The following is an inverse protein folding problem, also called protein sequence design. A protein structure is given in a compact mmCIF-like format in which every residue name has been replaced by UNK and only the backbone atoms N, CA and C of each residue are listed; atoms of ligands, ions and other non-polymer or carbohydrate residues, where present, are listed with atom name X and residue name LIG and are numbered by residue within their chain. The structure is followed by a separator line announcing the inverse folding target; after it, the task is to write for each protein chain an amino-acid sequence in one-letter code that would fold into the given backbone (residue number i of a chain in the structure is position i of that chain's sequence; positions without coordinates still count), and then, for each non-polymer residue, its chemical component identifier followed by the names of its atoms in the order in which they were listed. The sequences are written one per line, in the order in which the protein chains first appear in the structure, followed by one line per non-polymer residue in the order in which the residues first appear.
data_IF_205834400146
#
_entry.id   IF_205834400146
#
_cell.length_a   1.000
_cell.length_b   1.000
_cell.length_c   1.000
_cell.angle_alpha   90.00
_cell.angle_beta   90.00
_cell.angle_gamma   90.00
#
_symmetry.space_group_name_H-M   'P 1'
#
loop_
_entity.id
_entity.type
_entity.pdbx_description
1 polymer ?
#
# COMPACT_ATOMS: atom_id res chain seq x y z
N UNK A 1 22.79 -10.02 4.34
CA UNK A 1 21.95 -11.43 5.32
C UNK A 1 21.22 -11.11 6.26
N UNK A 2 22.04 -10.69 7.40
CA UNK A 2 21.54 -10.52 8.45
C UNK A 2 20.40 -9.56 8.71
N UNK A 3 19.73 -8.81 7.85
CA UNK A 3 18.33 -7.72 7.76
C UNK A 3 17.06 -8.81 7.55
N UNK A 4 17.57 -9.56 6.67
CA UNK A 4 16.46 -10.57 6.18
C UNK A 4 15.99 -11.44 7.01
N UNK A 5 14.63 -11.40 7.43
CA UNK A 5 13.96 -13.15 7.75
C UNK A 5 13.42 -13.79 6.97
N UNK A 6 13.77 -15.73 7.05
CA UNK A 6 13.32 -16.13 5.92
C UNK A 6 11.46 -16.58 6.26
N UNK A 7 11.22 -16.36 7.68
CA UNK A 7 9.65 -16.24 7.77
C UNK A 7 9.26 -15.39 7.04
N UNK A 8 9.61 -13.98 6.51
CA UNK A 8 8.74 -13.29 5.48
C UNK A 8 8.76 -13.63 4.35
N UNK A 9 10.15 -14.55 3.99
CA UNK A 9 9.76 -14.61 2.58
C UNK A 9 8.97 -16.42 2.18
N UNK A 10 9.24 -16.95 3.55
CA UNK A 10 8.32 -17.96 3.30
C UNK A 10 6.81 -17.72 3.57
N UNK A 11 6.36 -16.98 4.32
CA UNK A 11 5.15 -16.28 4.24
C UNK A 11 4.63 -15.71 2.79
N UNK A 12 5.75 -15.11 2.28
CA UNK A 12 5.02 -14.51 0.25
C UNK A 12 5.16 -15.75 -0.06
N UNK A 13 5.88 -16.56 0.15
CA UNK A 13 6.01 -17.90 -1.46
C UNK A 13 4.99 -19.02 -0.92
N UNK A 14 4.63 -18.90 0.67
CA UNK A 14 3.18 -19.92 0.47
C UNK A 14 1.58 -19.05 0.44
N UNK A 15 1.74 -17.67 0.20
CA UNK A 15 0.38 -16.86 -0.09
C UNK A 15 0.67 -16.21 -1.53
N UNK A 16 2.00 -16.22 -2.43
CA UNK A 16 2.24 -16.11 -3.31
C UNK A 16 2.05 -17.60 -4.18
N UNK A 17 1.15 -18.04 -5.31
CA UNK A 17 1.37 -19.18 -6.51
C UNK A 17 2.71 -19.43 -6.75
N UNK A 18 3.55 -18.98 -6.16
CA UNK A 18 5.00 -19.71 -6.51
C UNK A 18 5.50 -20.45 -6.44
N UNK A 19 6.25 -21.61 -7.35
CA UNK A 19 6.62 -22.55 -7.27
C UNK A 19 7.39 -23.30 -6.38
N UNK A 20 8.05 -22.44 -5.90
CA UNK A 20 9.27 -22.87 -4.63
C UNK A 20 8.42 -22.78 -3.34
N UNK A 21 6.97 -23.02 -3.52
CA UNK A 21 6.57 -24.04 -1.95
C UNK A 21 6.99 -25.02 -1.58
N UNK A 22 7.32 -25.86 -2.20
CA UNK A 22 7.55 -27.26 -2.36
C UNK A 22 9.35 -27.61 -2.24
N UNK A 23 10.05 -26.88 -2.21
CA UNK A 23 11.28 -26.31 -2.05
C UNK A 23 11.92 -25.88 -0.79
N UNK A 24 10.67 -24.65 -0.20
CA UNK A 24 10.65 -23.99 1.98
C UNK A 24 11.75 -24.80 2.01
N UNK A 25 11.77 -25.93 2.26
CA UNK A 25 12.32 -26.87 3.42
C UNK A 25 13.86 -27.42 3.01
N UNK A 26 14.05 -27.29 1.82
CA UNK A 26 15.48 -27.93 1.03
C UNK A 26 16.26 -26.85 0.65
N UNK A 27 15.92 -25.46 0.66
CA UNK A 27 16.69 -24.67 0.09
C UNK A 27 17.28 -23.72 1.24
N UNK A 28 18.30 -23.33 1.16
CA UNK A 28 18.91 -22.32 1.90
C UNK A 28 18.23 -20.63 1.83
N UNK A 29 18.22 -19.95 2.68
CA UNK A 29 17.34 -18.78 2.50
C UNK A 29 18.16 -17.90 1.40
N UNK A 30 19.35 -18.01 0.98
CA UNK A 30 20.07 -17.59 0.07
C UNK A 30 19.35 -18.03 -1.19
N UNK A 31 19.24 -19.26 -1.30
CA UNK A 31 19.07 -19.92 -2.66
C UNK A 31 17.66 -19.40 -3.10
N UNK A 32 16.66 -19.07 -2.08
CA UNK A 32 15.12 -19.01 -2.36
C UNK A 32 15.07 -17.17 -2.73
N UNK A 33 16.08 -16.38 -1.30
CA UNK A 33 16.60 -15.30 -2.56
C UNK A 33 16.74 -14.71 -3.72
N UNK A 34 17.66 -15.80 -4.26
CA UNK A 34 18.43 -15.75 -5.71
C UNK A 34 17.51 -16.42 -6.45
N UNK A 35 16.37 -17.00 -6.19
CA UNK A 35 15.28 -17.49 -7.20
C UNK A 35 14.37 -16.70 -6.87
N UNK A 36 13.75 -16.15 -5.79
CA UNK A 36 13.06 -14.85 -6.39
C UNK A 36 13.24 -13.89 -6.90
N UNK A 37 14.51 -13.46 -7.86
CA UNK A 37 15.24 -12.51 -8.17
C UNK A 37 15.63 -11.05 -7.42
N UNK A 38 15.31 -11.47 -5.67
CA UNK A 38 15.82 -10.07 -4.91
C UNK A 38 17.44 -10.41 -4.59
N UNK A 39 18.43 -11.18 -4.64
CA UNK A 39 19.44 -11.12 -4.38
C UNK A 39 19.93 -11.91 -5.69
N UNK A 40 21.43 -11.63 -5.78
CA UNK A 40 22.49 -11.76 -6.97
C UNK A 40 23.82 -12.62 -6.23
N UNK A 41 24.30 -13.56 -7.02
CA UNK A 41 25.48 -14.57 -6.66
C UNK A 41 26.72 -13.34 -6.88
N UNK A 42 27.38 -12.93 -6.55
CA UNK A 42 28.71 -12.32 -6.68
C UNK A 42 30.04 -12.95 -6.62
N UNK A 43 31.24 -12.34 -6.90
CA UNK A 43 32.60 -13.20 -6.32
C UNK A 43 32.63 -13.13 -5.04
N UNK A 44 32.05 -12.55 -4.12
CA UNK A 44 32.37 -11.81 -2.76
C UNK A 44 31.71 -12.70 -1.70
N UNK A 45 29.95 -13.23 -2.45
CA UNK A 45 28.62 -13.77 -2.20
C UNK A 45 27.70 -12.78 -2.55
N UNK A 46 26.98 -13.57 -1.36
CA UNK A 46 25.62 -13.08 -2.17
C UNK A 46 25.17 -11.73 -1.71
N UNK A 47 24.69 -10.77 -2.77
CA UNK A 47 24.03 -8.85 -2.74
C UNK A 47 22.81 -9.41 -2.64
N UNK A 48 21.83 -8.69 -1.48
CA UNK A 48 20.55 -7.95 -1.58
C UNK A 48 20.59 -6.97 -2.01
N UNK A 49 19.51 -7.17 -3.12
CA UNK A 49 18.88 -6.19 -3.76
C UNK A 49 18.19 -5.29 -2.58
N UNK A 50 17.62 -4.17 -2.81
CA UNK A 50 16.73 -3.03 -1.86
C UNK A 50 15.64 -3.59 -2.48
N UNK A 51 14.72 -4.20 -3.06
CA UNK A 51 13.75 -5.31 -3.47
C UNK A 51 13.63 -6.30 -2.50
N UNK A 52 14.43 -6.94 -2.03
CA UNK A 52 14.91 -7.98 -1.00
C UNK A 52 14.62 -7.81 0.29
N UNK A 53 15.56 -6.48 0.54
CA UNK A 53 15.16 -5.62 2.21
C UNK A 53 13.56 -5.05 2.28
N UNK A 54 12.91 -4.68 1.21
CA UNK A 54 12.22 -3.76 1.43
C UNK A 54 10.87 -5.28 1.14
N UNK A 55 10.80 -6.37 0.92
CA UNK A 55 10.18 -7.31 0.80
C UNK A 55 9.92 -8.58 1.77
N UNK A 56 11.29 -8.63 2.32
CA UNK A 56 11.96 -9.57 3.65
C UNK A 56 13.00 -9.35 4.47
N UNK A 57 13.01 -7.71 4.76
CA UNK A 57 13.82 -7.42 5.46
C UNK A 57 12.79 -7.41 7.24
N UNK A 58 13.40 -7.10 8.27
CA UNK A 58 13.01 -6.86 9.69
C UNK A 58 12.75 -5.60 9.80
N UNK A 59 13.73 -4.80 9.46
CA UNK A 59 13.82 -3.31 9.87
C UNK A 59 13.89 -2.62 8.32
N UNK A 60 13.52 -2.68 7.03
CA UNK A 60 13.93 -2.09 6.06
C UNK A 60 13.92 -0.53 6.39
N UNK A 61 13.38 0.29 6.97
CA UNK A 61 13.63 1.68 7.39
C UNK A 61 15.24 1.73 7.98
N UNK A 62 15.57 1.11 8.42
CA UNK A 62 16.73 0.86 9.30
C UNK A 62 17.75 0.80 7.71
N UNK A 63 17.52 0.73 6.61
CA UNK A 63 18.70 1.23 5.84
C UNK A 63 17.97 1.99 4.70
N UNK A 64 16.58 1.77 4.67
CA UNK A 64 15.98 2.85 3.47
C UNK A 64 14.94 3.57 4.73
N UNK A 65 15.51 5.04 5.06
CA UNK A 65 14.50 5.60 5.87
C UNK A 65 13.06 5.76 5.74
N UNK A 66 12.74 6.02 4.94
CA UNK A 66 11.29 6.34 4.14
C UNK A 66 10.43 4.89 4.15
N UNK A 67 11.07 4.12 4.46
CA UNK A 67 10.13 2.43 4.19
C UNK A 67 9.48 2.12 5.63
N UNK A 68 8.58 2.94 5.74
CA UNK A 68 7.70 3.16 6.84
C UNK A 68 6.28 3.55 6.41
N UNK A 69 4.80 3.46 6.87
CA UNK A 69 3.90 3.85 6.98
C UNK A 69 3.40 4.52 8.17
N UNK A 70 3.51 5.71 8.05
CA UNK A 70 2.83 6.30 9.01
C UNK A 70 1.39 6.64 8.99
N UNK A 71 0.90 6.49 10.80
CA UNK A 71 -0.68 7.07 10.66
C UNK A 71 -0.93 7.89 11.67
N UNK A 72 -1.64 8.99 11.36
CA UNK A 72 -2.40 9.95 12.63
C UNK A 72 -3.65 9.74 12.47
N UNK A 73 -3.88 9.84 13.18
CA UNK A 73 -5.69 9.81 13.48
C UNK A 73 -6.47 11.15 14.86
N UNK A 74 -6.77 12.00 14.26
CA UNK A 74 -7.32 13.62 14.68
C UNK A 74 -8.44 12.96 16.11
N UNK A 75 -8.68 13.22 17.05
CA UNK A 75 -9.92 13.03 17.78
C UNK A 75 -10.61 14.44 17.94
N UNK A 76 -10.44 15.50 17.18
CA UNK A 76 -10.64 16.95 17.37
C UNK A 76 -10.78 17.66 15.99
N UNK A 77 -11.47 18.53 15.95
CA UNK A 77 -12.00 19.72 14.83
C UNK A 77 -10.61 20.55 15.05
N UNK A 78 -9.78 20.47 15.89
CA UNK A 78 -8.82 22.04 15.86
C UNK A 78 -7.34 20.77 15.88
N UNK A 79 -7.30 19.68 15.09
CA UNK A 79 -6.46 18.66 14.79
C UNK A 79 -4.91 18.71 15.16
N UNK A 80 -4.22 19.52 14.26
CA UNK A 80 -2.97 20.20 14.82
C UNK A 80 -2.60 20.59 16.01
N UNK A 81 -2.83 20.67 17.27
CA UNK A 81 -2.61 21.09 18.08
C UNK A 81 -3.38 20.25 19.32
N UNK A 82 -3.94 19.66 19.61
CA UNK A 82 -4.72 19.23 21.12
C UNK A 82 -4.36 17.51 21.09
N UNK A 83 -5.19 16.55 20.07
CA UNK A 83 -5.15 15.49 20.54
C UNK A 83 -5.83 14.45 19.00
N UNK A 84 -4.55 13.53 19.39
CA UNK A 84 -3.96 12.73 18.08
C UNK A 84 -3.40 11.06 18.47
N UNK A 85 -3.45 10.75 17.91
CA UNK A 85 -2.88 8.85 17.92
C UNK A 85 -1.81 8.98 16.82
N UNK A 86 -1.26 8.39 16.97
CA UNK A 86 0.11 7.83 15.53
C UNK A 86 0.03 6.54 16.13
N UNK A 87 0.36 5.95 14.81
CA UNK A 87 0.76 5.11 14.29
C UNK A 87 1.88 4.09 13.61
N UNK A 88 3.30 3.98 13.60
CA UNK A 88 3.82 3.56 12.52
C UNK A 88 3.72 1.99 12.32
N UNK A 89 3.87 1.64 11.04
CA UNK A 89 4.08 0.09 10.63
C UNK A 89 5.24 -0.18 9.87
N UNK A 90 5.91 -0.92 10.69
CA UNK A 90 7.21 -1.39 10.34
C UNK A 90 7.55 -2.49 9.57
N UNK A 91 8.51 -3.70 9.04
CA UNK A 91 8.46 -5.05 8.67
C UNK A 91 8.16 -4.26 7.18
N UNK A 92 8.21 -5.82 6.22
CA UNK A 92 8.06 -6.19 4.43
C UNK A 92 6.83 -4.93 4.33
N UNK A 93 6.91 -4.01 3.49
CA UNK A 93 6.31 -3.18 3.11
C UNK A 93 4.43 -4.04 2.42
N UNK A 94 4.69 -5.52 2.42
CA UNK A 94 3.40 -5.80 1.78
C UNK A 94 2.36 -6.13 2.96
N UNK A 95 3.42 -6.11 4.13
CA UNK A 95 2.83 -6.41 5.57
C UNK A 95 2.56 -5.10 5.85
N UNK A 96 3.43 -4.40 5.73
CA UNK A 96 2.83 -2.75 6.48
C UNK A 96 1.21 -2.64 5.42
N UNK A 97 1.18 -2.65 4.90
CA UNK A 97 -0.16 -2.14 3.73
C UNK A 97 -1.09 -3.17 3.94
N UNK A 98 -1.08 -4.60 4.63
CA UNK A 98 -2.05 -5.15 5.60
C UNK A 98 -2.51 -4.79 6.63
N UNK A 99 -1.31 -4.48 7.59
CA UNK A 99 -1.61 -4.17 9.00
C UNK A 99 -1.99 -2.53 9.28
N UNK A 100 -1.60 -1.46 8.12
CA UNK A 100 -2.31 -0.73 8.28
C UNK A 100 -3.92 -0.42 7.79
N UNK A 101 -4.27 -1.24 6.84
CA UNK A 101 -5.38 -1.29 6.24
C UNK A 101 -6.51 -2.02 7.31
N UNK A 102 -5.97 -3.42 7.90
CA UNK A 102 -6.36 -4.13 9.22
C UNK A 102 -6.80 -3.05 10.20
N UNK A 103 -6.12 -2.24 10.24
CA UNK A 103 -5.91 -1.38 11.69
C UNK A 103 -7.32 -0.20 11.25
N UNK A 104 -7.52 0.19 10.00
CA UNK A 104 -8.37 0.74 9.30
C UNK A 104 -9.54 0.45 9.15
N UNK A 105 -9.71 -0.98 9.08
CA UNK A 105 -11.10 -1.69 8.74
C UNK A 105 -11.38 -1.67 10.11
N UNK A 106 -10.49 -1.90 11.27
CA UNK A 106 -11.17 -2.19 12.82
C UNK A 106 -11.19 -1.14 13.65
N UNK A 107 -10.73 -0.13 13.85
CA UNK A 107 -10.78 1.19 13.89
C UNK A 107 -11.49 2.02 13.78
N UNK A 108 -11.83 2.78 12.52
CA UNK A 108 -12.13 3.78 11.97
C UNK A 108 -13.32 3.10 10.29
N UNK A 109 -13.31 1.85 10.14
CA UNK A 109 -14.53 1.71 9.14
C UNK A 109 -15.87 1.01 10.11
N UNK A 110 -16.68 2.23 9.72
CA UNK A 110 -17.99 1.82 10.65
C UNK A 110 -19.58 1.89 9.28
N UNK A 111 -20.18 0.79 9.59
CA UNK A 111 -21.43 0.57 8.67
C UNK A 111 -22.54 1.32 9.49
N UNK A 112 -23.10 2.10 8.29
CA UNK A 112 -24.53 2.70 8.44
C UNK A 112 -25.14 1.75 7.94
N UNK A 113 -26.29 1.41 8.74
CA UNK A 113 -27.82 0.78 8.16
C UNK A 113 -28.71 1.84 7.76
N UNK A 114 -29.45 1.65 6.90
CA UNK A 114 -30.57 2.97 6.49
C UNK A 114 -32.07 1.81 6.29
N UNK A 115 -32.98 2.17 7.39
CA UNK A 115 -34.42 1.03 6.76
C UNK A 115 -35.12 1.99 6.01
N UNK A 116 -35.69 1.98 4.63
CA UNK A 116 -36.15 2.29 4.15
C UNK A 116 -37.70 1.70 4.00
N UNK A 117 -38.67 2.88 4.48
CA UNK A 117 -39.71 2.55 4.33
C UNK A 117 -40.54 1.42 3.16
N UNK A 118 -41.51 0.32 3.46
CA UNK A 118 -41.98 -0.01 2.13
C UNK A 118 -40.83 -1.25 1.64
N UNK A 119 -39.65 -1.31 2.08
CA UNK A 119 -38.77 -2.39 1.27
C UNK A 119 -38.42 -3.35 2.76
N UNK A 120 -38.47 -4.32 2.43
CA UNK A 120 -37.53 -5.66 3.51
C UNK A 120 -35.93 -5.42 3.67
N UNK A 121 -35.36 -5.10 2.28
CA UNK A 121 -33.87 -4.61 2.61
C UNK A 121 -33.66 -3.17 3.38
N UNK A 122 -32.55 -3.50 3.54
CA UNK A 122 -31.91 -2.22 4.45
C UNK A 122 -30.90 -1.64 3.43
N UNK A 123 -30.80 -0.78 3.29
CA UNK A 123 -29.59 0.09 2.62
C UNK A 123 -28.53 0.62 3.10
N UNK A 124 -26.84 -0.50 3.11
CA UNK A 124 -26.04 -0.01 3.73
C UNK A 124 -24.67 0.56 3.22
N UNK A 125 -24.23 1.34 3.86
CA UNK A 125 -23.24 2.58 3.66
C UNK A 125 -21.95 2.07 4.41
N UNK A 126 -21.12 2.08 4.28
CA UNK A 126 -19.54 2.69 4.91
C UNK A 126 -19.12 3.86 5.10
N UNK A 127 -18.80 4.74 6.29
CA UNK A 127 -18.19 5.77 6.07
C UNK A 127 -17.33 5.88 5.33
N UNK A 128 -15.90 4.67 4.91
CA UNK A 128 -15.18 4.72 4.19
C UNK A 128 -14.81 3.13 3.32
N UNK A 129 -15.13 3.17 1.98
CA UNK A 129 -15.60 2.10 1.15
C UNK A 129 -13.73 1.54 1.18
N UNK A 130 -13.80 0.22 2.15
CA UNK A 130 -12.65 -0.56 2.07
C UNK A 130 -11.79 -0.82 1.33
N UNK A 131 -12.52 -1.33 -0.34
CA UNK A 131 -11.92 -1.63 -1.67
C UNK A 131 -10.84 -0.13 -2.23
N UNK A 132 -12.05 1.05 -2.01
CA UNK A 132 -11.20 2.21 -2.43
C UNK A 132 -9.56 2.24 -1.68
N UNK A 133 -9.83 2.39 -0.56
CA UNK A 133 -8.90 2.52 0.80
C UNK A 133 -7.34 1.60 0.47
N UNK A 134 -8.11 0.46 0.23
CA UNK A 134 -7.00 -0.84 -0.05
C UNK A 134 -5.77 -0.15 -1.43
N UNK A 135 -6.97 0.69 -2.14
CA UNK A 135 -6.32 0.56 -3.83
C UNK A 135 -5.32 1.88 -3.45
N UNK A 136 -5.72 3.00 -3.04
CA UNK A 136 -5.23 4.20 -2.66
C UNK A 136 -3.98 3.53 -2.26
N UNK A 137 -4.00 2.95 -0.90
CA UNK A 137 -2.81 2.84 -0.22
C UNK A 137 -1.38 1.95 -0.79
N UNK A 138 -1.96 0.61 -1.85
CA UNK A 138 -1.54 0.11 -2.54
C UNK A 138 -0.93 1.04 -3.98
N UNK A 139 -1.63 1.85 -4.10
CA UNK A 139 -0.88 2.78 -5.39
C UNK A 139 0.15 3.59 -4.68
N UNK A 140 -0.06 4.23 -3.15
CA UNK A 140 0.61 4.95 -2.75
C UNK A 140 2.03 4.07 -2.52
N UNK A 141 2.39 2.89 -2.29
CA UNK A 141 3.60 2.08 -1.96
C UNK A 141 4.45 1.72 -3.05
N UNK A 142 3.08 1.37 -4.15
CA UNK A 142 4.19 1.39 -5.49
C UNK A 142 4.83 2.38 -6.43
N UNK A 143 4.22 3.38 -6.16
CA UNK A 143 4.27 4.97 -6.71
C UNK A 143 5.54 5.38 -6.11
N UNK A 144 5.86 4.87 -4.53
CA UNK A 144 7.27 6.53 -3.47
C UNK A 144 8.00 5.99 -4.01
N UNK A 145 8.97 7.12 -4.05
CA UNK A 145 10.20 7.08 -4.26
C UNK A 145 10.83 6.25 -2.55
N UNK A 146 11.73 5.66 -2.97
CA UNK A 146 11.80 4.69 -1.65
C UNK A 146 13.50 5.22 -1.50
N UNK A 147 14.13 6.61 -2.04
CA UNK A 147 15.85 6.80 -2.17
C UNK A 147 15.03 8.40 -1.18
N UNK A 148 14.33 8.47 -1.46
CA UNK A 148 13.58 9.90 -0.19
C UNK A 148 13.13 8.88 1.21
N UNK A 149 13.96 10.15 2.49
CA UNK A 149 13.56 9.98 3.50
C UNK A 149 11.51 10.44 3.92
N UNK A 150 10.92 9.77 3.24
CA UNK A 150 9.75 10.66 3.80
C UNK A 150 8.69 9.19 3.28
N UNK A 151 7.93 9.45 4.74
CA UNK A 151 7.20 7.72 4.67
C UNK A 151 6.00 7.90 3.68
N UNK A 152 5.17 6.57 3.63
CA UNK A 152 3.92 6.77 2.73
C UNK A 152 2.98 7.14 4.54
N UNK A 153 1.94 8.34 4.45
CA UNK A 153 1.59 9.21 5.47
C UNK A 153 -0.56 9.23 5.03
N UNK A 154 -0.86 8.02 6.57
CA UNK A 154 -2.22 8.23 6.59
C UNK A 154 -2.74 9.32 7.69
N UNK A 155 -3.25 10.30 7.10
CA UNK A 155 -3.83 11.14 8.00
C UNK A 155 -5.34 11.52 8.39
N UNK A 156 -5.81 10.70 8.87
CA UNK A 156 -7.61 10.75 9.71
C UNK A 156 -7.93 11.36 10.17
N UNK A 157 -8.79 12.70 10.10
CA UNK A 157 -10.04 13.65 10.69
C UNK A 157 -11.07 12.98 10.65
N UNK A 158 -11.88 14.07 11.27
CA UNK A 158 -13.11 13.63 11.76
C UNK A 158 -14.24 13.14 10.51
N UNK A 159 -13.90 14.04 9.32
CA UNK A 159 -14.59 14.32 7.71
C UNK A 159 -13.88 13.67 6.89
N UNK A 160 -12.46 13.36 7.23
CA UNK A 160 -11.73 12.64 6.04
C UNK A 160 -10.78 12.17 6.00
N UNK A 161 -10.34 11.34 4.84
CA UNK A 161 -8.94 10.75 5.09
C UNK A 161 -8.26 10.85 4.12
N UNK A 162 -6.77 11.33 4.30
CA UNK A 162 -5.76 11.27 3.51
C UNK A 162 -4.58 10.19 3.71
N UNK A 163 -4.57 9.93 2.43
CA UNK A 163 -3.14 9.20 1.92
C UNK A 163 -2.36 10.35 1.19
N UNK A 164 -0.93 10.61 1.86
CA UNK A 164 0.32 11.09 1.18
C UNK A 164 0.90 10.25 1.08
N UNK A 165 1.90 10.73 -0.41
CA UNK A 165 2.60 10.02 -0.98
C UNK A 165 3.45 10.85 -1.81
N UNK A 166 5.33 11.03 -1.16
CA UNK A 166 6.39 11.23 -2.05
C UNK A 166 6.45 10.65 -2.97
N UNK A 167 6.65 10.63 -4.26
CA UNK A 167 6.54 12.22 -5.20
C UNK A 167 5.41 11.67 -5.45
N UNK A 168 4.57 12.88 -5.90
CA UNK A 168 3.32 13.19 -6.91
C UNK A 168 3.70 12.14 -8.01
N UNK A 169 2.31 12.58 -8.76
CA UNK A 169 2.63 11.94 -10.66
C UNK A 169 3.85 11.96 -11.32
N UNK A 170 4.31 11.47 -11.77
CA UNK A 170 5.24 11.95 -12.92
C UNK A 170 4.11 12.99 -13.51
N UNK A 171 5.26 13.99 -14.39
CA UNK A 171 4.86 15.12 -15.04
C UNK A 171 4.16 14.93 -16.03
N UNK A 172 4.54 13.78 -17.11
CA UNK A 172 3.70 13.56 -17.79
C UNK A 172 1.94 12.99 -17.86
N UNK A 173 2.00 13.12 -16.43
CA UNK A 173 0.56 12.53 -16.34
C UNK A 173 -0.41 13.82 -16.18
N UNK A 174 -1.33 13.38 -16.66
CA UNK A 174 -2.35 14.91 -16.74
C UNK A 174 -3.50 14.38 -15.84
N UNK A 175 -3.00 15.72 -15.10
CA UNK A 175 -4.15 15.64 -13.66
C UNK A 175 -5.40 15.72 -13.92
N UNK A 176 -6.14 16.18 -15.18
CA UNK A 176 -7.73 16.33 -15.67
C UNK A 176 -7.74 14.83 -15.28
N UNK A 177 -7.18 14.07 -16.55
CA UNK A 177 -7.67 12.88 -17.01
C UNK A 177 -6.99 12.03 -15.54
N UNK A 178 -6.31 12.24 -14.56
CA UNK A 178 -5.73 11.39 -13.60
C UNK A 178 -7.18 11.28 -12.81
N UNK A 179 -7.67 12.30 -12.56
CA UNK A 179 -8.89 12.75 -11.70
C UNK A 179 -10.34 12.08 -12.07
N UNK A 180 -10.06 11.93 -13.41
CA UNK A 180 -11.71 11.65 -14.39
C UNK A 180 -11.29 9.70 -14.10
N UNK A 181 -10.10 9.40 -13.90
CA UNK A 181 -9.56 8.08 -14.23
C UNK A 181 -9.89 7.59 -15.51
N UNK A 182 -8.94 7.95 -16.13
CA UNK A 182 -8.72 8.44 -17.70
C UNK A 182 -7.60 8.06 -18.22
N UNK A 183 -6.47 8.12 -17.21
CA UNK A 183 -4.96 7.82 -17.25
C UNK A 183 -4.79 6.59 -17.81
N UNK A 184 -4.08 6.60 -18.69
CA UNK A 184 -3.47 5.27 -19.08
C UNK A 184 -1.81 5.48 -18.94
N UNK A 185 -1.76 5.54 -17.69
CA UNK A 185 -0.47 5.31 -16.90
C UNK A 185 -0.04 3.38 -17.00
N UNK A 186 0.83 3.28 -17.71
CA UNK A 186 0.74 1.56 -17.76
C UNK A 186 2.06 0.85 -16.98
N UNK A 187 3.09 2.19 -16.16
CA UNK A 187 3.82 1.58 -15.57
C UNK A 187 4.13 1.86 -13.77
N UNK A 188 4.00 1.56 -13.13
CA UNK A 188 4.52 2.22 -11.36
C UNK A 188 5.88 2.24 -11.42
N UNK A 189 6.36 3.11 -10.70
CA UNK A 189 7.50 3.65 -10.34
C UNK A 189 8.42 2.24 -10.10
N UNK A 190 7.27 1.85 -8.82
CA UNK A 190 8.50 0.49 -8.56
C UNK A 190 7.83 -1.18 -9.27
N UNK A 191 8.04 -1.05 -10.68
CA UNK A 191 7.29 -2.26 -11.03
C UNK A 191 7.38 -3.89 -10.65
N UNK A 192 8.71 -4.19 -9.98
CA UNK A 192 8.91 -5.60 -9.14
C UNK A 192 8.58 -5.36 -8.01
N UNK A 193 8.19 -4.52 -7.22
CA UNK A 193 6.73 -4.20 -6.35
C UNK A 193 5.58 -4.68 -6.42
N UNK A 194 5.15 -4.27 -7.99
CA UNK A 194 4.06 -3.97 -8.33
C UNK A 194 3.60 -5.60 -9.06
N UNK A 195 4.69 -6.68 -9.29
CA UNK A 195 5.03 -7.95 -9.79
C UNK A 195 4.57 -9.16 -8.27
N UNK A 196 5.07 -8.51 -7.36
CA UNK A 196 5.32 -9.26 -6.17
C UNK A 196 3.68 -9.13 -5.40
N UNK A 197 3.45 -7.39 -5.42
CA UNK A 197 2.06 -7.55 -4.82
C UNK A 197 0.58 -8.16 -5.89
N UNK A 198 1.04 -8.29 -7.19
CA UNK A 198 -0.13 -9.11 -7.90
C UNK A 198 0.35 -11.10 -7.58
N UNK A 199 1.26 -11.27 -6.96
CA UNK A 199 1.20 -12.36 -6.60
C UNK A 199 0.55 -12.86 -5.55
N UNK A 200 0.31 -11.79 -4.88
CA UNK A 200 -0.38 -11.87 -3.30
C UNK A 200 -1.79 -11.39 -2.96
N UNK A 201 -2.30 -10.98 -4.59
CA UNK A 201 -3.09 -10.01 -4.55
C UNK A 201 -3.37 -8.75 -4.24
N UNK A 202 -2.60 -8.42 -3.56
CA UNK A 202 -3.20 -6.91 -2.71
C UNK A 202 -2.40 -6.01 -3.94
N UNK A 203 -2.90 -6.28 -5.51
CA UNK A 203 -2.75 -5.53 -6.71
C UNK A 203 -3.53 -6.58 -7.76
N UNK A 204 -4.59 -5.57 -8.59
CA UNK A 204 -4.94 -5.98 -9.93
C UNK A 204 -4.07 -6.05 -10.87
N UNK A 205 -4.26 -6.92 -11.71
CA UNK A 205 -2.80 -7.06 -13.15
C UNK A 205 -3.29 -5.87 -14.19
N UNK A 206 -4.60 -5.17 -14.00
CA UNK A 206 -4.81 -4.48 -15.10
C UNK A 206 -4.94 -2.66 -14.52
N UNK A 207 -4.14 -2.41 -15.23
CA UNK A 207 -3.93 -0.81 -14.66
C UNK A 207 -4.96 0.55 -14.41
N UNK A 208 -5.73 -0.40 -13.46
CA UNK A 208 -7.18 0.14 -13.44
C UNK A 208 -7.52 1.09 -12.01
N UNK A 209 -6.37 1.32 -11.35
CA UNK A 209 -6.61 1.60 -9.72
C UNK A 209 -7.08 2.96 -9.64
N UNK A 210 -7.10 4.35 -10.13
CA UNK A 210 -7.89 5.47 -10.09
C UNK A 210 -9.31 4.92 -10.25
N UNK A 211 -9.29 4.28 -11.79
CA UNK A 211 -11.16 4.21 -12.14
C UNK A 211 -11.68 3.16 -10.94
N UNK A 212 -11.14 2.22 -10.25
CA UNK A 212 -11.36 1.38 -9.21
C UNK A 212 -11.84 2.14 -8.18
N UNK A 213 -11.09 3.11 -7.19
CA UNK A 213 -11.33 4.12 -6.15
C UNK A 213 -12.50 4.75 -6.69
N UNK A 214 -12.20 5.88 -7.59
CA UNK A 214 -14.14 6.33 -8.59
C UNK A 214 -15.17 5.85 -8.32
N UNK A 215 -14.88 3.91 -8.95
CA UNK A 215 -16.43 3.37 -9.30
C UNK A 215 -16.48 2.70 -7.36
N UNK A 216 -15.63 2.55 -6.44
CA UNK A 216 -16.01 1.97 -5.59
C UNK A 216 -16.78 3.44 -4.66
N UNK A 217 -16.20 4.42 -4.75
CA UNK A 217 -16.79 5.54 -3.93
C UNK A 217 -18.30 5.88 -4.50
N UNK A 218 -18.34 5.81 -5.53
CA UNK A 218 -19.55 5.89 -6.48
C UNK A 218 -20.60 5.01 -6.09
N UNK A 219 -19.83 3.62 -6.04
CA UNK A 219 -21.28 2.39 -6.08
C UNK A 219 -21.49 2.43 -4.02
N UNK A 220 -20.67 3.38 -3.35
CA UNK A 220 -20.65 3.20 -1.79
C UNK A 220 -21.78 4.89 -1.78
N UNK A 221 -21.77 5.91 -2.78
CA UNK A 221 -22.44 7.12 -2.03
C UNK A 221 -21.57 7.61 -1.61
N UNK A 222 -20.38 7.71 -1.66
CA UNK A 222 -19.37 8.64 -1.22
C UNK A 222 -19.16 9.88 -2.20
N UNK A 223 -18.79 11.24 -1.71
CA UNK A 223 -18.15 12.23 -1.95
C UNK A 223 -16.69 11.78 -3.29
N UNK A 224 -16.63 11.87 -4.34
CA UNK A 224 -15.41 12.07 -5.38
C UNK A 224 -14.00 12.70 -4.27
N UNK A 225 -13.10 11.69 -4.68
CA UNK A 225 -11.59 11.88 -3.96
C UNK A 225 -11.13 12.75 -4.56
N UNK A 226 -10.85 13.84 -3.74
CA UNK A 226 -9.78 14.70 -4.24
C UNK A 226 -8.45 14.47 -4.21
N UNK A 227 -7.74 15.09 -5.69
CA UNK A 227 -6.30 14.25 -5.93
C UNK A 227 -5.62 15.98 -5.82
N UNK A 228 -4.14 16.52 -4.86
CA UNK A 228 -3.35 17.40 -4.70
C UNK A 228 -2.06 16.96 -4.83
N UNK A 229 -1.39 17.70 -5.82
CA UNK A 229 -0.13 17.94 -5.84
C UNK A 229 0.23 19.07 -6.10
N UNK A 230 1.25 19.33 -5.80
CA UNK A 230 2.41 20.68 -5.98
C UNK A 230 2.94 20.58 -7.89
N UNK A 231 2.97 22.09 -8.00
CA UNK A 231 3.45 22.40 -9.15
C UNK A 231 4.78 21.54 -9.62
N UNK A 232 5.82 21.27 -8.94
CA UNK A 232 7.08 20.29 -8.92
C UNK A 232 7.01 18.73 -8.83
N UNK A 233 5.73 18.59 -8.52
CA UNK A 233 5.40 16.97 -8.24
C UNK A 233 6.13 16.55 -7.42
N UNK A 234 7.20 16.86 -6.52
CA UNK A 234 7.95 16.92 -5.54
C UNK A 234 7.39 16.89 -3.65
#
# INVERSE_FOLDING_TARGET
MEHIRRGYLEDFIRESNSSLIEELNVRSLEDLLVSEEVAEEKDEGIAIKNIGLLMFGERPDKLIAGSKIELVRFHDKEAEASDFTEKTFYGPIWKQVRDALDYIKTTVIEEKVVKVDGRAEADRFFNYPYNALEEALVNAVLHKNYKEDVPVEIRIYLDQIQIINFPGPDHYIDMEKFAAGKVRARRYRNPKIGEFFKEIDLSEKKSTGISKILRELKRNGSPMPEFETDVDRT
#
